data_IF_205770953396
#
_entry.id   IF_205770953396
#
_cell.length_a   1.000
_cell.length_b   1.000
_cell.length_c   1.000
_cell.angle_alpha   90.00
_cell.angle_beta   90.00
_cell.angle_gamma   90.00
#
_symmetry.space_group_name_H-M   'P 1'
#
loop_
_entity.id
_entity.type
_entity.pdbx_description
1 polymer ?
#
# COMPACT_ATOMS: atom_id res chain seq x y z
N UNK A 1 56.67 44.18 -19.00
CA UNK A 1 55.20 44.95 -18.72
C UNK A 1 54.18 44.27 -19.63
N UNK A 2 54.62 43.26 -20.57
CA UNK A 2 53.34 42.22 -21.14
C UNK A 2 52.88 41.66 -19.82
N UNK A 3 52.89 41.43 -18.25
CA UNK A 3 52.25 40.23 -17.72
C UNK A 3 51.27 40.95 -16.90
N UNK A 4 51.56 42.08 -16.61
CA UNK A 4 50.50 42.94 -15.40
C UNK A 4 49.01 43.06 -16.68
N UNK A 5 49.24 43.17 -18.37
CA UNK A 5 48.16 42.92 -18.95
C UNK A 5 47.44 41.98 -19.11
N UNK A 6 48.02 41.08 -18.99
CA UNK A 6 47.23 39.58 -19.50
C UNK A 6 46.52 39.26 -17.73
N UNK A 7 47.08 39.87 -16.77
CA UNK A 7 46.38 39.58 -15.70
C UNK A 7 45.19 39.69 -15.29
N UNK A 8 45.36 41.14 -15.84
CA UNK A 8 43.32 41.87 -15.23
C UNK A 8 42.74 41.67 -16.64
N UNK A 9 43.49 41.18 -17.98
CA UNK A 9 42.08 40.65 -18.75
C UNK A 9 41.36 39.57 -18.32
N UNK A 10 42.35 38.67 -17.63
CA UNK A 10 41.78 36.91 -17.07
C UNK A 10 41.10 37.41 -15.98
N UNK A 11 41.59 38.20 -14.57
CA UNK A 11 39.97 38.70 -13.83
C UNK A 11 38.94 38.91 -14.37
N UNK A 12 39.10 40.29 -15.46
CA UNK A 12 37.71 40.80 -15.68
C UNK A 12 36.80 39.82 -17.16
N UNK A 13 37.48 38.70 -17.17
CA UNK A 13 36.58 37.87 -18.06
C UNK A 13 36.18 36.78 -16.64
N UNK A 14 36.91 36.68 -16.09
CA UNK A 14 35.71 35.68 -14.98
C UNK A 14 34.75 36.89 -13.68
N UNK A 15 34.74 38.00 -13.96
CA UNK A 15 33.80 38.74 -13.24
C UNK A 15 32.36 38.77 -14.29
N UNK A 16 32.58 38.48 -15.42
CA UNK A 16 31.49 39.01 -16.46
C UNK A 16 30.73 37.69 -16.52
N UNK A 17 30.94 36.46 -16.14
CA UNK A 17 30.43 35.33 -15.89
C UNK A 17 29.08 34.91 -14.93
N UNK A 18 29.57 35.76 -13.62
CA UNK A 18 28.61 35.71 -12.68
C UNK A 18 27.37 36.83 -12.88
N UNK A 19 27.12 37.10 -13.59
CA UNK A 19 25.54 38.32 -14.03
C UNK A 19 24.56 37.76 -14.63
N UNK A 20 24.54 35.94 -14.99
CA UNK A 20 23.10 35.27 -15.59
C UNK A 20 22.62 34.39 -14.53
N UNK A 21 22.49 35.13 -13.62
CA UNK A 21 21.30 33.94 -12.85
C UNK A 21 20.14 34.25 -12.36
N UNK A 22 20.06 35.54 -12.65
CA UNK A 22 18.25 36.47 -11.79
C UNK A 22 17.71 36.01 -12.98
N UNK A 23 17.33 35.47 -13.11
CA UNK A 23 16.10 35.19 -14.29
C UNK A 23 14.82 35.46 -13.04
N UNK A 24 14.28 36.48 -13.17
CA UNK A 24 13.28 37.10 -12.32
C UNK A 24 12.23 36.12 -12.03
N UNK A 25 12.42 35.46 -11.02
CA UNK A 25 11.04 34.71 -10.63
C UNK A 25 10.30 35.05 -11.14
N UNK A 26 8.50 34.45 -11.88
CA UNK A 26 7.56 35.12 -12.73
C UNK A 26 7.00 35.21 -11.49
N UNK A 27 6.38 36.68 -10.57
CA UNK A 27 5.26 36.13 -9.39
C UNK A 27 3.96 36.31 -9.85
N UNK A 28 2.76 35.49 -9.32
CA UNK A 28 1.14 35.53 -9.45
C UNK A 28 0.72 35.84 -8.83
N UNK A 29 -0.70 36.82 -9.19
CA UNK A 29 -1.60 36.84 -8.17
C UNK A 29 -2.58 36.39 -8.54
N UNK A 30 -3.23 35.72 -7.89
CA UNK A 30 -4.70 35.19 -8.26
C UNK A 30 -5.56 34.87 -7.01
N UNK A 31 -6.99 34.68 -7.58
CA UNK A 31 -8.00 34.54 -6.19
C UNK A 31 -9.01 33.99 -6.65
N UNK A 32 -8.93 32.78 -6.23
CA UNK A 32 -10.08 31.70 -6.44
C UNK A 32 -11.08 31.55 -5.35
N UNK A 33 -12.30 31.72 -5.37
CA UNK A 33 -13.23 31.12 -5.28
C UNK A 33 -14.48 30.40 -5.47
N UNK A 34 -14.26 29.59 -4.70
CA UNK A 34 -15.23 28.02 -5.25
C UNK A 34 -15.00 27.51 -6.47
N UNK A 35 -13.84 27.48 -7.35
CA UNK A 35 -13.37 27.80 -8.39
C UNK A 35 -13.54 25.91 -9.19
N UNK A 36 -13.79 25.28 -9.83
CA UNK A 36 -13.44 23.80 -10.42
C UNK A 36 -11.63 23.72 -10.31
N UNK A 37 -11.47 22.72 -10.09
CA UNK A 37 -9.74 23.10 -9.88
C UNK A 37 -9.08 23.00 -11.51
N UNK A 38 -10.19 22.78 -12.58
CA UNK A 38 -9.04 23.24 -13.85
C UNK A 38 -9.45 23.98 -14.08
N UNK A 39 -10.18 25.35 -14.06
CA UNK A 39 -10.07 26.71 -14.23
C UNK A 39 -9.75 27.17 -13.06
N UNK A 40 -8.69 26.67 -11.89
CA UNK A 40 -8.23 27.18 -10.97
C UNK A 40 -6.60 26.67 -11.70
N UNK A 41 -6.28 25.62 -12.21
CA UNK A 41 -5.19 25.54 -13.18
C UNK A 41 -4.76 26.50 -13.83
N UNK A 42 -5.97 26.77 -15.29
CA UNK A 42 -6.31 27.48 -16.22
C UNK A 42 -5.57 28.93 -16.04
N UNK A 43 -6.34 29.46 -14.59
CA UNK A 43 -5.79 30.86 -14.66
C UNK A 43 -4.53 30.90 -13.92
N UNK A 44 -3.87 29.90 -13.30
CA UNK A 44 -2.26 30.41 -12.80
C UNK A 44 -1.68 30.11 -13.97
N UNK A 45 -2.14 28.92 -15.03
CA UNK A 45 -0.67 28.93 -15.91
C UNK A 45 -1.27 30.14 -16.94
N UNK A 46 -2.41 30.47 -17.29
CA UNK A 46 -2.46 31.80 -18.26
C UNK A 46 -1.62 32.81 -17.31
N UNK A 47 -1.85 33.15 -15.87
CA UNK A 47 -1.40 34.36 -15.27
C UNK A 47 0.07 34.31 -15.32
N UNK A 48 0.64 32.96 -15.36
CA UNK A 48 2.54 32.48 -15.92
C UNK A 48 2.73 32.67 -17.54
N UNK A 49 1.92 32.68 -18.37
CA UNK A 49 2.00 32.36 -19.61
C UNK A 49 2.82 30.89 -20.08
N UNK A 50 2.52 29.87 -19.13
CA UNK A 50 3.12 28.50 -19.29
C UNK A 50 1.74 27.58 -19.65
N UNK A 51 2.35 26.76 -20.38
CA UNK A 51 2.01 25.09 -20.56
C UNK A 51 1.68 24.12 -19.55
N UNK A 52 0.35 23.43 -19.67
CA UNK A 52 0.26 22.47 -18.42
C UNK A 52 -0.24 21.79 -19.29
N UNK A 53 -0.37 20.17 -18.86
CA UNK A 53 -0.93 18.94 -18.99
C UNK A 53 -2.00 18.01 -17.62
N UNK A 54 -3.26 18.17 -17.97
CA UNK A 54 -3.93 17.32 -16.47
C UNK A 54 -4.29 15.70 -16.78
N UNK A 55 -3.10 15.21 -16.16
CA UNK A 55 -3.44 13.61 -16.42
C UNK A 55 -5.15 12.76 -15.94
N UNK A 56 -5.56 11.98 -16.53
CA UNK A 56 -6.96 11.46 -16.11
C UNK A 56 -7.52 11.46 -15.01
N UNK A 57 -6.36 10.77 -13.99
CA UNK A 57 -6.96 11.17 -12.80
C UNK A 57 -6.77 12.00 -11.98
N UNK A 58 -6.98 13.04 -12.20
CA UNK A 58 -7.36 14.34 -11.82
C UNK A 58 -8.86 14.69 -11.36
N UNK A 59 -9.48 14.46 -10.19
CA UNK A 59 -10.81 14.88 -9.98
C UNK A 59 -11.31 16.27 -10.19
N UNK A 60 -12.08 16.25 -11.05
CA UNK A 60 -12.35 17.28 -11.66
C UNK A 60 -13.19 18.08 -11.69
N UNK A 61 -13.96 17.81 -10.76
CA UNK A 61 -15.42 18.28 -10.06
C UNK A 61 -14.75 18.79 -8.64
N UNK A 62 -13.73 18.43 -7.87
CA UNK A 62 -13.28 18.98 -6.55
C UNK A 62 -12.97 20.63 -6.78
N UNK A 63 -13.75 21.59 -6.22
CA UNK A 63 -13.90 22.76 -5.92
C UNK A 63 -12.49 23.69 -5.04
N UNK A 64 -11.79 24.69 -5.05
CA UNK A 64 -10.66 25.25 -4.29
C UNK A 64 -10.99 26.81 -3.76
N UNK A 65 -10.92 26.97 -3.24
CA UNK A 65 -10.54 28.40 -2.88
C UNK A 65 -9.48 29.21 -1.90
N UNK A 66 -8.73 29.78 -2.91
CA UNK A 66 -7.82 30.17 -2.28
C UNK A 66 -6.98 31.66 -2.84
N UNK A 67 -6.36 32.32 -2.43
CA UNK A 67 -6.15 33.61 -2.73
C UNK A 67 -4.49 34.11 -2.31
N UNK A 68 -3.86 33.84 -3.48
CA UNK A 68 -2.40 34.36 -3.82
C UNK A 68 -2.09 35.60 -4.05
N UNK A 69 -1.13 36.63 -3.64
CA UNK A 69 -0.74 37.79 -3.85
C UNK A 69 0.80 38.01 -4.12
N UNK A 70 1.30 38.03 -5.25
CA UNK A 70 2.87 38.44 -5.21
C UNK A 70 3.67 36.83 -5.43
N UNK A 71 2.73 35.84 -5.58
CA UNK A 71 3.53 34.34 -4.85
C UNK A 71 4.65 34.11 -6.11
N UNK A 72 5.69 33.68 -5.91
CA UNK A 72 5.92 33.19 -7.15
C UNK A 72 5.53 31.97 -7.11
N UNK A 73 5.68 31.71 -9.26
CA UNK A 73 4.42 30.81 -9.77
C UNK A 73 4.57 29.22 -9.57
N UNK A 74 6.28 28.74 -9.18
CA UNK A 74 6.41 27.32 -8.61
C UNK A 74 5.79 27.46 -7.57
N UNK A 75 5.83 28.12 -6.23
CA UNK A 75 5.07 28.04 -5.19
C UNK A 75 3.81 28.02 -5.32
N UNK A 76 3.18 28.96 -6.20
CA UNK A 76 1.66 29.30 -6.10
C UNK A 76 1.51 27.67 -7.04
N UNK A 77 2.01 26.68 -7.20
CA UNK A 77 1.69 25.65 -8.31
C UNK A 77 1.61 24.22 -7.28
N UNK A 78 2.90 24.35 -6.82
CA UNK A 78 3.03 23.62 -5.50
C UNK A 78 1.57 23.58 -4.07
N UNK A 79 1.31 24.81 -4.06
CA UNK A 79 0.23 25.38 -2.84
C UNK A 79 -1.10 24.25 -3.28
N UNK A 80 -1.27 24.78 -4.89
CA UNK A 80 -2.36 24.28 -5.62
C UNK A 80 -2.73 22.68 -5.95
N UNK A 81 -0.89 21.90 -6.28
CA UNK A 81 -1.39 20.82 -5.94
C UNK A 81 -1.40 20.33 -4.70
N UNK A 82 -0.78 20.59 -3.53
CA UNK A 82 -1.11 20.30 -2.18
C UNK A 82 -2.52 20.37 -1.86
N UNK A 83 -2.86 21.08 -1.62
CA UNK A 83 -5.07 21.49 -1.80
C UNK A 83 -5.56 20.52 -2.43
N UNK A 84 -5.20 20.38 -3.61
CA UNK A 84 -6.00 19.37 -4.12
C UNK A 84 -5.84 17.84 -4.10
N UNK A 85 -4.26 17.64 -3.25
CA UNK A 85 -3.63 16.11 -3.44
C UNK A 85 -3.04 15.60 -4.41
N UNK A 86 -2.38 16.59 -5.67
CA UNK A 86 -1.81 16.81 -6.99
C UNK A 86 -0.60 16.71 -6.70
N UNK A 87 0.62 15.89 -8.01
CA UNK A 87 1.60 15.87 -8.02
C UNK A 87 1.92 16.87 -8.97
N UNK A 88 3.09 17.42 -9.18
CA UNK A 88 3.30 18.13 -10.83
C UNK A 88 5.05 17.58 -11.19
N UNK A 89 5.32 17.70 -12.72
CA UNK A 89 6.20 17.24 -13.52
C UNK A 89 6.87 18.13 -14.34
N UNK A 90 8.00 19.02 -14.59
CA UNK A 90 7.97 19.67 -15.73
C UNK A 90 8.94 18.85 -16.49
N UNK A 91 8.53 18.35 -17.87
CA UNK A 91 8.58 17.97 -19.09
C UNK A 91 8.95 18.70 -19.81
N UNK A 92 10.11 19.28 -21.03
CA UNK A 92 10.17 19.64 -21.86
C UNK A 92 9.53 21.11 -22.21
N UNK A 93 9.73 21.89 -20.87
CA UNK A 93 8.67 23.04 -20.71
C UNK A 93 6.98 23.14 -20.76
N UNK A 94 6.89 21.79 -20.76
CA UNK A 94 5.29 21.53 -20.57
C UNK A 94 5.00 20.72 -18.77
N UNK A 95 4.22 21.66 -18.32
CA UNK A 95 3.79 20.97 -17.12
C UNK A 95 3.11 19.96 -17.18
N UNK A 96 3.35 18.63 -16.24
CA UNK A 96 2.67 18.07 -16.40
C UNK A 96 2.11 17.64 -14.87
N UNK A 97 0.00 17.41 -14.44
CA UNK A 97 0.01 17.43 -13.47
C UNK A 97 -1.00 16.28 -13.38
N UNK A 98 -0.43 15.42 -12.47
CA UNK A 98 -1.33 13.90 -12.08
C UNK A 98 -1.53 14.03 -10.28
N UNK A 99 -2.37 13.13 -10.25
CA UNK A 99 -2.68 12.32 -8.84
C UNK A 99 -1.57 12.24 -7.83
N UNK A 100 -1.38 12.65 -7.04
CA UNK A 100 -0.57 12.42 -6.10
C UNK A 100 -0.61 10.44 -5.65
N UNK A 101 -0.10 9.60 -6.10
CA UNK A 101 -0.02 8.46 -5.99
C UNK A 101 -0.30 7.95 -4.41
N UNK A 102 -1.68 8.43 -3.60
CA UNK A 102 -1.77 8.31 -2.20
C UNK A 102 -1.49 6.76 -2.18
N UNK A 103 -0.09 6.59 -0.89
CA UNK A 103 -0.04 5.33 -0.91
C UNK A 103 -1.30 4.31 -0.55
N UNK A 104 -1.82 3.35 -1.06
CA UNK A 104 -3.30 2.47 -0.89
C UNK A 104 -2.41 2.16 0.27
N UNK A 105 -3.46 2.94 1.55
CA UNK A 105 -3.39 2.26 2.74
C UNK A 105 -4.68 1.41 2.84
N UNK A 106 -4.62 0.11 2.77
CA UNK A 106 -5.75 -0.52 2.93
C UNK A 106 -6.13 -0.35 3.89
N UNK A 107 -6.82 0.98 4.40
CA UNK A 107 -8.26 0.89 5.15
C UNK A 107 -8.84 -0.56 5.07
N UNK A 108 -8.43 -0.93 6.08
CA UNK A 108 -9.81 -2.22 5.98
C UNK A 108 -10.90 -1.52 6.33
N UNK A 109 -11.99 -1.57 5.64
CA UNK A 109 -13.21 -1.33 5.55
C UNK A 109 -14.09 -1.52 6.83
N UNK A 110 -14.15 -0.91 8.23
CA UNK A 110 -15.11 -1.40 8.97
C UNK A 110 -15.87 -2.66 8.44
N UNK A 111 -15.72 -3.97 8.88
CA UNK A 111 -16.74 -4.80 8.11
C UNK A 111 -18.08 -3.92 7.59
N UNK A 112 -18.71 -3.92 6.50
CA UNK A 112 -19.68 -2.84 6.33
C UNK A 112 -21.23 -3.56 7.30
N UNK A 113 -21.04 -2.40 8.34
CA UNK A 113 -22.25 -3.08 9.10
C UNK A 113 -23.30 -3.22 7.95
N UNK A 114 -23.84 -4.18 7.70
CA UNK A 114 -25.01 -4.37 6.89
C UNK A 114 -26.23 -3.07 7.35
N UNK A 115 -26.00 -2.12 6.85
CA UNK A 115 -27.21 -1.45 6.95
C UNK A 115 -28.84 -2.07 7.55
N UNK A 116 -28.99 -1.67 8.95
CA UNK A 116 -30.09 -2.48 9.52
C UNK A 116 -31.12 -2.16 7.90
N UNK A 117 -31.64 -3.48 7.61
CA UNK A 117 -32.80 -3.50 6.56
C UNK A 117 -33.93 -2.89 7.64
N UNK A 118 -34.46 -1.58 6.62
CA UNK A 118 -35.56 -1.41 6.77
C UNK A 118 -36.86 -2.17 7.68
N UNK A 119 -36.88 -2.47 8.81
CA UNK A 119 -37.47 -3.36 10.02
C UNK A 119 -38.76 -3.30 9.35
N UNK A 120 -39.34 -4.38 8.44
CA UNK A 120 -40.24 -4.68 7.92
C UNK A 120 -41.24 -4.60 9.64
N UNK A 121 -43.05 -4.11 8.79
CA UNK A 121 -43.56 -3.79 10.02
C UNK A 121 -43.79 -5.31 10.42
N UNK A 122 -44.32 -4.94 11.98
CA UNK A 122 -44.43 -6.13 12.46
C UNK A 122 -46.11 -6.37 12.20
N UNK A 123 -46.02 -7.32 11.45
CA UNK A 123 -46.82 -8.69 10.83
C UNK A 123 -46.79 -9.35 12.05
N UNK A 124 -47.62 -10.00 12.63
CA UNK A 124 -47.80 -11.14 13.83
C UNK A 124 -47.20 -12.83 13.23
N UNK A 125 -46.84 -13.19 14.33
CA UNK A 125 -46.33 -14.95 13.23
C UNK A 125 -47.62 -15.83 12.88
N UNK A 126 -47.38 -15.72 11.92
CA UNK A 126 -48.33 -16.35 10.49
C UNK A 126 -47.47 -17.93 10.85
N UNK A 127 -48.64 -19.01 11.21
CA UNK A 127 -47.99 -19.94 11.43
C UNK A 127 -47.70 -20.62 10.19
N UNK A 128 -45.92 -20.82 9.68
CA UNK A 128 -45.07 -21.35 9.01
C UNK A 128 -45.56 -22.82 9.11
N UNK A 129 -46.30 -23.17 7.15
CA UNK A 129 -46.58 -24.39 7.19
C UNK A 129 -45.41 -25.74 7.56
N UNK A 130 -45.32 -26.40 8.60
CA UNK A 130 -44.01 -27.52 8.33
C UNK A 130 -43.68 -28.35 7.49
N UNK A 131 -43.98 -28.25 5.99
CA UNK A 131 -43.70 -28.40 5.16
C UNK A 131 -42.31 -27.95 4.38
N UNK A 132 -41.91 -27.11 4.67
CA UNK A 132 -40.51 -26.09 4.33
C UNK A 132 -39.42 -27.06 5.21
N UNK A 133 -39.63 -26.93 6.35
CA UNK A 133 -38.58 -27.64 7.34
C UNK A 133 -37.53 -28.55 6.53
N UNK A 134 -38.52 -29.60 5.67
CA UNK A 134 -37.51 -31.02 4.90
C UNK A 134 -36.96 -30.76 4.07
N UNK A 135 -36.87 -29.42 3.26
CA UNK A 135 -36.10 -28.84 2.32
C UNK A 135 -34.68 -28.15 2.54
N UNK A 136 -34.55 -27.54 3.72
CA UNK A 136 -33.41 -26.48 4.10
C UNK A 136 -32.47 -27.55 4.82
N UNK A 137 -32.83 -28.72 5.28
CA UNK A 137 -31.67 -29.37 6.19
C UNK A 137 -30.14 -29.96 5.63
N UNK A 138 -30.53 -29.85 4.45
CA UNK A 138 -29.03 -30.85 3.46
C UNK A 138 -28.29 -29.61 3.21
N UNK A 139 -28.77 -28.32 2.97
CA UNK A 139 -28.17 -27.44 2.63
C UNK A 139 -26.80 -26.63 3.65
N UNK A 140 -27.27 -26.59 4.70
CA UNK A 140 -26.92 -25.43 5.98
C UNK A 140 -25.50 -26.63 6.47
N UNK A 141 -25.25 -27.95 6.26
CA UNK A 141 -24.01 -28.73 6.76
C UNK A 141 -22.81 -27.94 5.78
N UNK A 142 -22.53 -27.71 4.57
CA UNK A 142 -22.18 -27.13 3.80
C UNK A 142 -20.94 -25.82 3.92
N UNK A 143 -21.95 -24.69 4.80
CA UNK A 143 -21.78 -23.78 5.10
C UNK A 143 -20.51 -23.12 6.35
N UNK A 144 -20.60 -24.04 7.22
CA UNK A 144 -19.34 -24.50 7.76
C UNK A 144 -17.73 -24.49 7.99
N UNK A 145 -17.69 -24.58 7.08
CA UNK A 145 -16.45 -24.52 6.21
C UNK A 145 -15.75 -23.08 6.07
N UNK A 146 -16.67 -22.41 5.06
CA UNK A 146 -16.62 -21.10 4.58
C UNK A 146 -16.18 -20.16 5.65
N UNK A 147 -15.34 -19.74 7.05
CA UNK A 147 -14.68 -19.25 7.62
C UNK A 147 -13.17 -19.05 6.78
N UNK A 148 -13.48 -17.50 6.08
CA UNK A 148 -11.81 -17.18 6.00
C UNK A 148 -10.91 -16.96 6.44
N UNK A 149 -9.78 -17.41 6.58
CA UNK A 149 -8.82 -17.55 7.30
C UNK A 149 -8.75 -15.99 7.73
N UNK A 150 -9.31 -15.13 8.79
CA UNK A 150 -8.74 -13.89 9.07
C UNK A 150 -7.21 -14.55 9.29
N UNK A 151 -6.32 -14.06 8.92
CA UNK A 151 -4.56 -13.89 8.98
C UNK A 151 -4.48 -13.29 10.44
N UNK A 152 -4.67 -13.66 11.52
CA UNK A 152 -4.22 -13.50 12.99
C UNK A 152 -2.71 -13.70 12.89
N UNK A 153 -1.63 -13.36 13.16
CA UNK A 153 -0.49 -13.53 12.99
C UNK A 153 -0.14 -13.59 14.50
N UNK A 154 0.14 -14.81 15.02
CA UNK A 154 0.16 -15.28 16.67
C UNK A 154 1.58 -15.77 16.39
N UNK A 155 2.25 -14.83 17.75
CA UNK A 155 3.59 -15.46 18.09
C UNK A 155 3.27 -16.71 19.28
N UNK A 156 4.54 -17.30 18.49
CA UNK A 156 4.58 -18.98 19.48
C UNK A 156 5.51 -19.21 20.21
N UNK A 157 5.47 -19.25 21.47
CA UNK A 157 6.59 -19.51 22.21
C UNK A 157 7.89 -20.94 21.23
N UNK A 158 9.13 -20.29 21.43
CA UNK A 158 9.72 -21.48 20.83
C UNK A 158 10.41 -22.81 21.68
N UNK A 159 9.75 -22.70 22.75
CA UNK A 159 10.25 -23.77 24.42
C UNK A 159 9.09 -24.32 24.27
N UNK A 160 7.74 -24.03 24.71
CA UNK A 160 6.84 -24.39 24.93
C UNK A 160 5.29 -24.80 23.83
N UNK A 161 5.78 -23.65 22.87
CA UNK A 161 4.69 -23.66 21.78
C UNK A 161 3.62 -22.69 22.15
N UNK A 162 3.67 -22.31 23.22
CA UNK A 162 2.65 -21.42 23.40
C UNK A 162 2.25 -20.15 22.96
N UNK A 163 1.21 -19.97 22.55
CA UNK A 163 0.81 -18.51 21.45
C UNK A 163 0.63 -18.06 22.53
N UNK A 164 1.37 -16.35 22.21
CA UNK A 164 1.48 -14.99 23.04
C UNK A 164 0.73 -14.30 22.01
N UNK A 165 -0.68 -14.37 22.58
CA UNK A 165 -1.62 -13.50 22.08
C UNK A 165 -1.81 -12.23 22.81
N UNK A 166 -1.64 -10.91 22.53
CA UNK A 166 -2.03 -9.75 23.36
C UNK A 166 -3.59 -9.64 22.89
N UNK A 167 -4.17 -9.32 24.05
CA UNK A 167 -5.86 -8.95 24.24
C UNK A 167 -5.42 -7.29 24.44
N UNK A 168 -6.45 -6.15 24.01
CA UNK A 168 -7.23 -5.27 24.55
C UNK A 168 -7.71 -5.63 26.08
N UNK A 169 -7.10 -4.84 27.19
CA UNK A 169 -7.23 -5.30 28.43
C UNK A 169 -9.11 -4.92 28.80
N UNK A 170 -9.63 -3.50 27.88
CA UNK A 170 -11.03 -3.75 27.82
C UNK A 170 -11.66 -4.24 27.07
N UNK A 171 -11.87 -4.31 25.86
CA UNK A 171 -12.49 -5.30 24.83
C UNK A 171 -11.84 -6.61 24.74
N UNK A 172 -11.29 -7.14 25.21
CA UNK A 172 -10.77 -8.68 25.40
C UNK A 172 -10.55 -9.19 24.00
N UNK A 173 -10.07 -8.26 22.91
CA UNK A 173 -9.77 -8.35 21.25
C UNK A 173 -8.76 -9.14 21.40
N UNK A 174 -8.52 -9.64 20.46
CA UNK A 174 -6.50 -9.93 20.26
C UNK A 174 -5.83 -8.52 19.46
N UNK A 175 -4.91 -8.11 19.46
CA UNK A 175 -4.50 -7.41 19.06
C UNK A 175 -3.35 -7.14 18.02
N UNK A 176 -2.70 -6.17 17.13
CA UNK A 176 -1.08 -7.05 16.60
C UNK A 176 -0.16 -6.91 17.38
N UNK A 177 0.80 -7.24 17.68
CA UNK A 177 2.24 -7.17 18.54
C UNK A 177 2.57 -5.71 18.44
N UNK A 178 2.75 -5.34 17.42
CA UNK A 178 3.50 -3.49 17.64
C UNK A 178 1.95 -2.71 17.99
N UNK A 179 1.10 -2.83 18.16
CA UNK A 179 -0.17 -2.00 18.14
C UNK A 179 0.70 -1.50 20.16
N UNK A 180 0.49 0.20 20.35
CA UNK A 180 0.45 0.74 21.24
C UNK A 180 -1.10 1.10 21.81
N UNK A 181 -2.03 0.95 20.87
CA UNK A 181 -3.01 1.38 21.15
C UNK A 181 -4.52 0.18 20.48
N UNK A 182 -5.87 0.05 21.32
CA UNK A 182 -6.44 -0.52 20.38
C UNK A 182 -7.57 0.11 19.71
N UNK A 183 -7.43 -0.23 18.50
CA UNK A 183 -8.41 0.81 17.13
C UNK A 183 -9.54 0.09 17.36
N UNK A 184 -10.01 -0.61 18.34
CA UNK A 184 -12.09 -0.73 18.18
C UNK A 184 -11.45 0.18 19.62
N UNK A 185 -11.46 0.67 20.88
CA UNK A 185 -11.77 0.98 21.86
C UNK A 185 -10.43 2.24 22.15
N UNK A 186 -9.67 2.29 21.72
CA UNK A 186 -8.36 3.65 21.65
C UNK A 186 -7.31 3.29 22.94
N UNK A 187 -7.93 2.10 23.91
CA UNK A 187 -7.23 1.87 24.98
C UNK A 187 -6.05 1.48 24.62
N UNK A 188 -5.04 2.26 25.86
CA UNK A 188 -3.18 1.64 26.00
C UNK A 188 -3.45 0.35 25.91
N UNK A 189 -2.36 -0.04 25.23
CA UNK A 189 -1.83 -1.31 25.72
C UNK A 189 -0.74 -1.57 26.26
N UNK A 190 -0.40 -2.58 27.04
CA UNK A 190 0.32 -2.99 27.75
C UNK A 190 1.93 -3.28 26.91
N UNK A 191 3.29 -3.42 26.71
CA UNK A 191 4.12 -3.72 25.92
C UNK A 191 4.10 -5.14 25.86
N UNK A 192 4.60 -5.58 24.84
CA UNK A 192 4.54 -7.09 24.84
C UNK A 192 5.66 -7.66 25.81
N UNK A 193 5.30 -8.63 26.83
CA UNK A 193 5.99 -9.15 27.98
C UNK A 193 7.33 -9.78 27.50
N UNK A 194 8.36 -9.23 28.28
CA UNK A 194 10.07 -9.50 27.88
C UNK A 194 9.97 -11.06 28.21
N UNK A 195 9.01 -12.34 28.92
CA UNK A 195 8.97 -13.54 28.86
C UNK A 195 8.21 -14.27 28.58
N UNK A 196 7.69 -15.50 28.17
CA UNK A 196 7.16 -16.22 27.97
C UNK A 196 6.46 -16.48 29.31
N UNK A 197 4.56 -16.29 29.42
CA UNK A 197 3.54 -16.04 30.78
C UNK A 197 4.09 -17.69 31.02
N UNK A 198 4.00 -18.83 30.08
CA UNK A 198 4.09 -20.49 30.29
C UNK A 198 5.40 -20.77 31.01
N UNK A 199 6.67 -20.35 30.29
CA UNK A 199 7.70 -21.00 30.47
C UNK A 199 8.70 -20.67 30.90
N UNK A 200 8.31 -19.05 31.46
CA UNK A 200 9.20 -17.70 31.87
C UNK A 200 10.69 -17.57 31.07
N UNK A 201 10.55 -18.51 29.45
CA UNK A 201 11.66 -18.11 28.72
C UNK A 201 12.09 -16.62 27.94
N UNK A 202 12.91 -16.00 28.06
CA UNK A 202 13.23 -14.46 27.84
C UNK A 202 12.65 -14.40 26.32
N UNK A 203 11.92 -13.62 25.89
CA UNK A 203 11.05 -13.27 24.85
C UNK A 203 12.28 -11.79 24.09
N UNK A 204 13.60 -11.75 24.60
CA UNK A 204 14.30 -10.40 24.48
C UNK A 204 15.54 -10.91 23.35
N UNK A 205 15.59 -10.29 22.28
CA UNK A 205 16.55 -10.64 21.47
C UNK A 205 15.02 -11.12 20.13
N UNK A 206 14.18 -11.72 20.26
CA UNK A 206 12.93 -12.03 19.10
C UNK A 206 12.83 -10.87 18.54
N UNK A 207 13.58 -10.82 17.02
CA UNK A 207 12.76 -10.45 16.13
C UNK A 207 10.96 -10.95 15.75
N UNK A 208 10.18 -10.22 15.40
CA UNK A 208 8.69 -11.42 14.69
C UNK A 208 9.66 -12.03 13.70
N UNK A 209 10.06 -13.38 13.94
CA UNK A 209 10.43 -14.51 13.42
C UNK A 209 9.06 -15.28 12.40
N UNK A 210 8.30 -14.11 12.35
CA UNK A 210 7.01 -14.48 11.46
C UNK A 210 7.03 -13.32 10.61
N UNK A 211 8.17 -12.63 10.19
CA UNK A 211 8.46 -11.34 8.67
C UNK A 211 9.36 -12.17 7.99
N UNK A 212 9.52 -13.49 7.72
CA UNK A 212 9.10 -13.21 6.00
C UNK A 212 8.37 -11.83 5.23
N UNK A 213 8.80 -11.13 5.40
CA UNK A 213 8.44 -10.14 4.82
C UNK A 213 8.08 -10.41 3.15
N UNK A 214 7.26 -11.46 3.00
CA UNK A 214 5.90 -11.08 2.45
C UNK A 214 5.48 -10.07 2.52
N UNK A 215 5.21 -8.83 1.99
CA UNK A 215 4.96 -7.65 1.82
C UNK A 215 3.47 -7.83 1.31
N UNK A 216 2.60 -8.44 2.20
CA UNK A 216 1.13 -9.01 1.58
C UNK A 216 2.14 -10.24 0.53
N UNK A 217 1.72 -11.56 0.70
CA UNK A 217 1.09 -11.74 -0.38
C UNK A 217 -0.79 -11.25 -0.51
N UNK A 218 -0.34 -9.95 -1.13
CA UNK A 218 -1.96 -9.58 -0.94
C UNK A 218 -2.60 -10.37 -2.27
N UNK A 219 -2.87 -11.33 -2.02
CA UNK A 219 -3.77 -12.00 -3.13
C UNK A 219 -5.14 -11.24 -4.08
N UNK A 220 -4.87 -9.92 -4.55
CA UNK A 220 -5.56 -9.40 -5.35
C UNK A 220 -6.24 -10.02 -6.41
N UNK A 221 -7.49 -10.59 -6.10
CA UNK A 221 -8.06 -11.42 -7.33
C UNK A 221 -8.65 -10.65 -8.47
N UNK A 222 -7.20 -10.37 -9.26
CA UNK A 222 -7.35 -9.67 -10.47
C UNK A 222 -7.89 -10.60 -11.59
N UNK A 223 -8.75 -11.16 -11.94
CA UNK A 223 -9.56 -11.86 -13.11
C UNK A 223 -8.31 -12.84 -13.13
N UNK A 224 -8.56 -13.93 -12.34
CA UNK A 224 -8.05 -15.61 -12.28
C UNK A 224 -6.26 -15.32 -11.80
N UNK A 225 -5.51 -14.44 -11.64
CA UNK A 225 -4.14 -14.33 -11.70
C UNK A 225 -3.78 -13.95 -10.11
N UNK A 226 -3.20 -14.56 -9.49
CA UNK A 226 -2.45 -14.08 -8.19
C UNK A 226 -0.86 -13.25 -8.05
N UNK A 227 -1.06 -12.52 -7.44
CA UNK A 227 0.27 -11.56 -7.02
C UNK A 227 1.24 -12.04 -6.14
N UNK A 228 2.35 -12.10 -5.80
CA UNK A 228 2.95 -11.95 -4.49
C UNK A 228 4.15 -10.94 -4.16
N UNK A 229 3.79 -10.09 -3.34
CA UNK A 229 4.58 -9.44 -3.06
C UNK A 229 5.89 -9.20 -2.42
N UNK A 230 6.89 -9.47 -2.53
CA UNK A 230 7.93 -9.51 -1.51
C UNK A 230 9.38 -8.39 -1.84
N UNK A 231 9.91 -7.76 -0.60
CA UNK A 231 11.62 -7.45 -0.55
C UNK A 231 12.37 -8.00 -0.33
N UNK A 232 13.18 -9.02 -0.93
CA UNK A 232 14.07 -9.99 -0.32
C UNK A 232 15.30 -8.91 0.67
N UNK A 233 15.60 -9.34 1.56
CA UNK A 233 16.96 -8.70 2.52
C UNK A 233 18.08 -8.99 1.55
N UNK A 234 18.11 -10.22 1.01
CA UNK A 234 19.43 -10.78 0.29
C UNK A 234 19.21 -11.65 -0.90
N UNK A 235 20.02 -12.14 -1.47
CA UNK A 235 20.16 -12.88 -2.77
C UNK A 235 18.94 -14.44 -2.31
N UNK A 236 18.29 -13.99 -3.26
CA UNK A 236 17.27 -15.56 -2.50
C UNK A 236 16.83 -15.98 -3.83
N UNK A 237 16.47 -17.22 -4.30
CA UNK A 237 15.81 -17.93 -5.46
C UNK A 237 14.16 -18.73 -4.82
N UNK A 238 13.57 -18.38 -6.00
CA UNK A 238 12.17 -18.34 -5.43
C UNK A 238 11.44 -19.83 -6.39
N UNK A 239 11.35 -20.48 -5.91
CA UNK A 239 11.07 -21.88 -6.88
C UNK A 239 9.54 -22.07 -6.55
N UNK A 240 8.71 -22.15 -7.70
CA UNK A 240 7.09 -22.80 -7.83
C UNK A 240 7.55 -24.43 -7.70
N UNK A 241 6.30 -24.97 -7.10
CA UNK A 241 6.21 -26.88 -7.55
C UNK A 241 4.84 -26.73 -7.46
N UNK A 242 4.46 -28.12 -7.83
CA UNK A 242 3.51 -28.45 -7.84
C UNK A 242 3.41 -28.98 -6.14
N UNK A 243 1.66 -29.93 -6.28
CA UNK A 243 1.36 -30.66 -5.24
C UNK A 243 2.14 -31.98 -5.01
N UNK A 244 2.90 -32.36 -5.82
CA UNK A 244 4.12 -33.58 -5.65
C UNK A 244 5.38 -33.33 -5.41
N UNK A 245 5.59 -31.52 -5.19
CA UNK A 245 6.64 -31.15 -5.10
C UNK A 245 7.56 -31.39 -6.06
N UNK A 246 7.73 -31.37 -7.41
CA UNK A 246 8.04 -31.01 -8.90
C UNK A 246 8.35 -29.51 -8.99
N UNK A 247 9.25 -29.51 -9.63
CA UNK A 247 10.12 -28.28 -9.62
C UNK A 247 9.01 -27.81 -10.99
N UNK A 248 7.85 -26.81 -10.76
CA UNK A 248 7.44 -26.03 -12.40
C UNK A 248 8.57 -24.85 -12.50
N UNK A 249 9.09 -23.80 -11.78
CA UNK A 249 9.29 -22.88 -12.15
C UNK A 249 10.20 -21.95 -10.56
N UNK A 250 11.82 -21.99 -11.49
CA UNK A 250 12.34 -21.28 -10.84
C UNK A 250 12.95 -19.76 -11.18
N UNK A 251 13.35 -18.70 -10.11
CA UNK A 251 13.38 -17.72 -10.38
C UNK A 251 14.83 -16.70 -9.55
N UNK A 252 15.33 -16.17 -10.00
CA UNK A 252 16.63 -15.65 -9.24
C UNK A 252 15.68 -13.93 -8.54
N UNK A 253 16.35 -13.50 -7.31
CA UNK A 253 15.71 -12.10 -6.81
C UNK A 253 16.76 -11.94 -6.42
N UNK A 254 17.33 -10.65 -7.03
CA UNK A 254 17.93 -9.92 -6.30
C UNK A 254 17.70 -9.21 -4.82
N UNK A 255 18.55 -8.60 -3.84
CA UNK A 255 18.00 -8.40 -2.56
C UNK A 255 17.71 -7.02 -2.49
N UNK A 256 16.93 -6.74 -1.67
CA UNK A 256 16.14 -5.18 -1.87
C UNK A 256 15.64 -4.39 -2.81
N UNK A 257 15.02 -5.52 -3.81
CA UNK A 257 14.72 -5.03 -5.19
C UNK A 257 12.88 -5.43 -4.32
N UNK A 258 12.13 -3.97 -4.85
CA UNK A 258 11.01 -4.79 -4.79
C UNK A 258 10.08 -5.83 -5.79
N UNK A 259 9.35 -7.00 -5.83
CA UNK A 259 8.76 -7.62 -6.49
C UNK A 259 7.49 -7.54 -6.41
N UNK A 260 6.54 -8.15 -7.76
CA UNK A 260 5.61 -8.37 -7.51
C UNK A 260 5.43 -8.82 -8.69
N UNK A 261 4.90 -10.37 -8.73
CA UNK A 261 5.51 -11.53 -9.27
C UNK A 261 3.80 -12.23 -9.34
N UNK A 262 3.38 -12.19 -10.43
CA UNK A 262 2.39 -12.98 -11.11
C UNK A 262 1.96 -14.14 -11.12
N UNK A 263 1.54 -15.20 -10.68
CA UNK A 263 1.89 -16.74 -10.74
C UNK A 263 1.58 -17.09 -12.63
N UNK A 264 1.09 -16.62 -13.28
CA UNK A 264 1.08 -16.85 -14.88
C UNK A 264 2.31 -16.31 -15.30
N UNK A 265 2.85 -15.61 -15.20
CA UNK A 265 4.59 -14.72 -15.33
C UNK A 265 5.51 -15.91 -15.06
N UNK A 266 5.13 -16.61 -13.66
CA UNK A 266 6.38 -17.46 -12.86
C UNK A 266 5.88 -19.02 -13.80
N UNK A 267 5.00 -18.96 -13.98
CA UNK A 267 4.90 -20.32 -14.43
C UNK A 267 4.61 -20.15 -15.78
N UNK A 268 5.04 -19.06 -16.62
CA UNK A 268 4.69 -19.57 -18.21
C UNK A 268 3.83 -19.52 -18.80
N UNK A 269 2.27 -20.08 -17.99
CA UNK A 269 1.36 -20.18 -18.91
C UNK A 269 0.23 -19.74 -17.30
N UNK A 270 -1.33 -19.63 -18.01
CA UNK A 270 -2.09 -19.50 -17.10
C UNK A 270 -2.40 -20.68 -16.01
N UNK A 271 -2.22 -20.26 -14.61
CA UNK A 271 -2.48 -21.36 -13.70
C UNK A 271 -3.82 -21.84 -13.09
N UNK A 272 -4.21 -23.17 -13.32
CA UNK A 272 -5.08 -24.35 -13.07
C UNK A 272 -5.70 -24.20 -11.71
N UNK A 273 -7.29 -23.84 -12.04
CA UNK A 273 -8.33 -23.33 -10.97
C UNK A 273 -8.16 -25.14 -10.53
N UNK A 274 -8.21 -24.92 -8.97
CA UNK A 274 -8.38 -26.07 -8.01
C UNK A 274 -6.75 -26.99 -7.90
N UNK A 275 -5.81 -26.72 -8.27
CA UNK A 275 -4.46 -27.09 -8.67
C UNK A 275 -3.65 -26.48 -6.96
N UNK A 276 -3.43 -27.15 -6.55
CA UNK A 276 -2.46 -26.58 -5.33
C UNK A 276 -0.59 -26.23 -5.98
N UNK A 277 -0.50 -24.60 -5.79
CA UNK A 277 0.92 -24.28 -5.79
C UNK A 277 2.02 -24.13 -4.53
N UNK A 278 3.13 -25.00 -4.26
CA UNK A 278 4.18 -24.73 -3.28
C UNK A 278 5.00 -23.57 -3.78
N UNK A 279 5.23 -22.04 -3.05
CA UNK A 279 6.56 -21.28 -3.20
C UNK A 279 7.43 -21.50 -2.23
N UNK A 280 8.74 -22.07 -2.49
CA UNK A 280 9.89 -22.09 -1.73
C UNK A 280 10.94 -21.16 -2.02
N UNK A 281 10.82 -20.32 -0.55
CA UNK A 281 12.33 -19.05 -0.54
C UNK A 281 13.22 -19.58 -0.54
N UNK A 282 14.34 -19.97 -1.17
CA UNK A 282 15.79 -20.43 -0.88
C UNK A 282 16.79 -19.35 -0.57
N UNK A 283 17.63 -19.40 0.51
CA UNK A 283 18.54 -18.28 0.47
C UNK A 283 19.98 -18.55 -0.76
N UNK A 284 20.92 -17.58 -0.55
CA UNK A 284 21.94 -17.96 -1.13
C UNK A 284 22.76 -19.38 -1.50
N UNK A 285 22.79 -20.06 0.09
CA UNK A 285 22.98 -21.22 0.16
C UNK A 285 22.05 -22.23 -0.31
N UNK A 286 21.40 -22.41 -0.91
CA UNK A 286 19.99 -23.18 -0.85
C UNK A 286 19.00 -23.78 0.46
N UNK A 287 19.04 -23.14 1.29
CA UNK A 287 18.10 -23.34 2.57
C UNK A 287 17.09 -22.78 2.33
N UNK A 288 15.68 -23.58 2.82
CA UNK A 288 14.77 -22.85 2.35
C UNK A 288 14.32 -21.98 3.66
N UNK A 289 13.75 -21.20 3.51
CA UNK A 289 13.86 -19.68 4.74
C UNK A 289 12.52 -19.57 4.81
N UNK A 290 11.31 -19.53 3.50
CA UNK A 290 10.30 -19.75 3.72
C UNK A 290 9.13 -20.66 2.65
N UNK A 291 7.88 -21.53 2.95
CA UNK A 291 7.20 -21.71 1.94
C UNK A 291 6.06 -21.48 2.36
N UNK A 292 5.26 -20.99 1.27
CA UNK A 292 3.79 -20.65 0.85
C UNK A 292 3.18 -21.79 0.10
N UNK A 293 1.50 -22.32 0.34
CA UNK A 293 1.29 -23.04 -0.41
C UNK A 293 -0.15 -22.22 -0.88
N UNK A 294 -0.55 -22.59 -1.91
CA UNK A 294 -2.16 -21.22 -2.38
C UNK A 294 -2.56 -22.59 -3.27
N UNK A 295 -4.22 -22.28 -3.51
CA UNK A 295 -4.72 -23.01 -4.45
C UNK A 295 -5.67 -22.13 -5.30
N UNK A 296 -5.72 -21.99 -6.60
CA UNK A 296 -6.12 -20.96 -7.17
C UNK A 296 -8.00 -21.52 -6.99
N UNK A 297 -8.82 -20.05 -6.88
CA UNK A 297 -10.29 -20.54 -7.03
C UNK A 297 -10.57 -19.99 -8.43
N UNK A 298 -11.43 -20.18 -8.81
CA UNK A 298 -12.63 -19.92 -9.74
C UNK A 298 -13.68 -18.57 -8.92
#
# INVERSE_FOLDING_TARGET
MLWRTLALMVVASCLSLWVVWAQSEKRVTIELKDAPIVDAFDQLFRAAGENFILQPGVPKEQRLTMRLVDVPFEKALNFLCDLAGLKWERKENIYIISAKPQPFIFFQQPPFRPSPAPHPPLIGPSPVPKELERFITPLMGWVKQFVLPTITVFMRCPKCGESIQRACPQCKRPIQPHWQFCPFDGTRVAPIPEKCPKCGEPLKGWKIEGEVKILGATLTPVEGDVAIFFTPREEMTLQVLDEQGNLLSERKLAAEQRYSLRLSELLGRKPEVGVPYRFRLLNKEGREVATVSMIVRR
#
